data_IF_372559315616
#
_entry.id   IF_372559315616
#
_cell.length_a   1.000
_cell.length_b   1.000
_cell.length_c   1.000
_cell.angle_alpha   90.00
_cell.angle_beta   90.00
_cell.angle_gamma   90.00
#
_symmetry.space_group_name_H-M   'P 1'
#
loop_
_entity.id
_entity.type
_entity.pdbx_description
1 polymer ?
#
# COMPACT_ATOMS: atom_id res chain seq x y z
N UNK A 1 1.45 -0.68 17.66
CA UNK A 1 2.79 -0.20 17.00
C UNK A 1 4.11 -0.30 17.56
N UNK A 2 5.27 -0.37 16.68
CA UNK A 2 6.31 -0.62 17.55
C UNK A 2 6.88 0.99 18.03
N UNK A 3 7.81 1.00 18.98
CA UNK A 3 8.17 2.10 19.42
C UNK A 3 9.10 3.04 18.15
N UNK A 4 9.72 2.94 17.34
CA UNK A 4 10.11 3.34 16.50
C UNK A 4 8.77 3.89 15.47
N UNK A 5 7.64 3.36 14.92
CA UNK A 5 6.44 3.52 14.74
C UNK A 5 5.92 4.80 14.99
N UNK A 6 5.80 4.79 16.26
CA UNK A 6 5.34 6.20 16.97
C UNK A 6 6.40 7.13 17.05
N UNK A 7 7.86 6.48 16.92
CA UNK A 7 8.68 8.18 16.89
C UNK A 7 8.54 8.73 15.53
N UNK A 8 8.48 7.68 14.19
CA UNK A 8 8.18 8.19 13.25
C UNK A 8 6.61 9.20 12.80
N UNK A 9 5.59 8.69 13.37
CA UNK A 9 4.88 9.55 13.53
C UNK A 9 4.39 11.07 14.03
N UNK A 10 5.88 11.45 15.25
CA UNK A 10 6.23 12.53 15.63
C UNK A 10 7.64 13.38 15.06
N UNK A 11 8.04 12.54 13.93
CA UNK A 11 9.12 12.78 12.81
C UNK A 11 10.66 12.48 13.69
N UNK A 12 10.54 12.07 14.78
CA UNK A 12 11.79 11.51 15.63
C UNK A 12 12.01 10.42 15.68
N UNK A 13 12.14 9.62 14.30
CA UNK A 13 12.42 7.96 14.11
C UNK A 13 13.74 7.98 13.92
N UNK A 14 14.50 9.38 13.38
CA UNK A 14 16.07 9.36 12.67
C UNK A 14 17.11 9.34 14.30
N UNK A 15 16.24 10.01 15.07
CA UNK A 15 16.65 10.37 16.07
C UNK A 15 16.59 9.07 17.24
N UNK A 16 15.95 8.44 17.06
CA UNK A 16 15.06 6.86 17.96
C UNK A 16 16.29 6.11 17.13
N UNK A 17 16.68 6.03 15.79
CA UNK A 17 17.38 5.25 15.02
C UNK A 17 18.94 5.35 15.88
N UNK A 18 19.22 6.74 15.96
CA UNK A 18 20.54 6.89 16.67
C UNK A 18 20.31 6.89 17.30
N UNK A 19 19.80 6.95 19.01
CA UNK A 19 19.60 6.71 20.22
C UNK A 19 20.05 5.22 20.50
N UNK A 20 19.83 3.98 19.55
CA UNK A 20 19.87 3.00 19.58
C UNK A 20 21.04 2.48 18.43
N UNK A 21 21.97 3.55 18.28
CA UNK A 21 23.23 3.12 17.26
C UNK A 21 23.01 3.19 16.52
N UNK A 22 22.00 2.82 15.34
CA UNK A 22 21.62 2.52 14.20
C UNK A 22 21.47 4.00 13.30
N UNK A 23 21.75 3.76 11.87
CA UNK A 23 21.38 4.30 10.94
C UNK A 23 20.21 4.44 10.32
N UNK A 24 19.54 5.51 9.53
CA UNK A 24 19.01 5.14 8.65
C UNK A 24 18.86 4.51 7.31
N UNK A 25 20.35 4.91 6.98
CA UNK A 25 21.23 3.80 5.73
C UNK A 25 20.87 2.24 5.99
N UNK A 26 21.07 2.13 7.42
CA UNK A 26 21.68 0.46 7.77
C UNK A 26 19.88 0.13 7.58
N UNK A 27 19.04 0.85 8.20
CA UNK A 27 17.71 0.27 8.16
C UNK A 27 17.00 0.18 6.46
N UNK A 28 17.51 1.24 5.89
CA UNK A 28 17.25 0.67 4.37
C UNK A 28 17.74 -0.58 3.81
N UNK A 29 19.69 -0.60 3.88
CA UNK A 29 19.87 -1.96 3.06
C UNK A 29 19.24 -3.28 4.11
N UNK A 30 18.56 -3.02 5.32
CA UNK A 30 18.36 -4.05 5.59
C UNK A 30 17.04 -4.56 5.14
N UNK A 31 16.09 -3.63 4.97
CA UNK A 31 14.93 -3.54 4.13
C UNK A 31 15.11 -4.67 2.82
N UNK A 32 16.11 -3.28 1.83
CA UNK A 32 16.48 -4.64 1.02
C UNK A 32 17.00 -5.86 0.79
N UNK A 33 17.26 -6.36 1.71
CA UNK A 33 17.49 -7.76 2.39
C UNK A 33 16.86 -8.48 2.34
N UNK A 34 16.14 -7.84 3.14
CA UNK A 34 14.75 -9.02 3.60
C UNK A 34 13.89 -9.52 1.86
N UNK A 35 13.73 -8.23 1.31
CA UNK A 35 12.86 -7.67 0.30
C UNK A 35 13.06 -8.89 -0.92
N UNK A 36 14.71 -8.79 -0.64
CA UNK A 36 15.48 -9.63 -1.99
C UNK A 36 15.42 -11.10 -1.32
N UNK A 37 14.84 -11.53 -0.13
CA UNK A 37 14.64 -12.96 0.71
C UNK A 37 16.03 -13.35 0.82
N UNK A 38 17.22 -12.92 1.05
CA UNK A 38 18.60 -12.97 1.18
C UNK A 38 18.64 -13.61 2.68
N UNK A 39 17.56 -13.47 3.69
CA UNK A 39 17.92 -13.40 5.29
C UNK A 39 17.07 -14.69 5.08
N UNK A 40 16.47 -15.36 4.49
CA UNK A 40 16.03 -16.54 4.72
C UNK A 40 16.99 -18.23 4.99
N UNK A 41 16.91 -18.56 5.92
CA UNK A 41 18.16 -19.42 5.78
C UNK A 41 19.34 -19.12 6.45
N UNK A 42 19.74 -17.87 6.61
CA UNK A 42 20.69 -17.65 7.50
C UNK A 42 20.48 -16.76 9.22
N UNK A 43 21.30 -17.43 9.96
CA UNK A 43 21.77 -17.20 11.28
C UNK A 43 22.07 -15.70 11.35
N UNK A 44 21.51 -15.78 12.89
CA UNK A 44 21.99 -13.87 12.97
C UNK A 44 23.51 -14.01 13.06
N UNK A 45 23.62 -12.84 12.91
CA UNK A 45 25.61 -12.45 12.57
C UNK A 45 26.16 -13.12 11.80
N UNK A 46 25.40 -13.87 10.78
CA UNK A 46 25.86 -13.82 9.62
C UNK A 46 26.33 -12.81 8.49
N UNK A 47 27.51 -13.19 7.82
CA UNK A 47 27.52 -11.77 6.96
C UNK A 47 27.00 -12.21 5.59
N UNK A 48 26.35 -10.85 5.40
CA UNK A 48 24.99 -11.28 4.35
C UNK A 48 26.20 -10.53 3.16
N UNK A 49 26.34 -11.07 1.93
CA UNK A 49 27.16 -9.96 0.89
C UNK A 49 26.16 -8.89 0.31
N UNK A 50 27.18 -8.70 -1.21
CA UNK A 50 26.35 -7.94 -2.28
C UNK A 50 25.08 -9.14 -2.52
N UNK A 51 24.12 -7.93 -2.75
CA UNK A 51 22.60 -8.67 -3.23
C UNK A 51 23.48 -9.29 -4.55
N UNK A 52 22.67 -10.73 -4.93
CA UNK A 52 23.37 -10.72 -6.40
C UNK A 52 22.59 -10.46 -7.38
N UNK A 53 22.47 -9.97 -8.80
CA UNK A 53 21.65 -8.99 -9.79
C UNK A 53 20.26 -10.14 -9.81
N UNK A 54 20.40 -11.33 -9.81
CA UNK A 54 18.95 -11.84 -9.69
C UNK A 54 18.39 -11.58 -8.40
N UNK A 55 18.64 -11.44 -7.50
CA UNK A 55 17.79 -10.94 -5.84
C UNK A 55 17.47 -9.37 -6.04
N UNK A 56 18.35 -9.06 -6.80
CA UNK A 56 17.93 -7.22 -7.03
C UNK A 56 16.54 -7.18 -8.11
N UNK A 57 16.73 -7.95 -9.10
CA UNK A 57 15.59 -7.90 -10.39
C UNK A 57 14.23 -8.77 -9.15
N UNK A 58 14.38 -9.72 -8.54
CA UNK A 58 13.52 -10.32 -8.19
C UNK A 58 12.78 -9.34 -6.82
N UNK A 59 13.48 -8.66 -5.95
CA UNK A 59 13.26 -7.69 -5.15
C UNK A 59 12.43 -6.53 -6.73
N UNK A 60 12.68 -6.57 -7.59
CA UNK A 60 12.64 -5.23 -8.05
C UNK A 60 10.62 -5.40 -8.79
N UNK A 61 10.82 -6.75 -9.17
CA UNK A 61 9.88 -6.74 -9.83
C UNK A 61 8.46 -7.36 -8.65
N UNK A 62 8.94 -7.96 -7.32
CA UNK A 62 7.74 -7.97 -6.30
C UNK A 62 7.33 -6.52 -6.03
N UNK A 63 8.08 -5.71 -6.22
CA UNK A 63 7.74 -4.81 -6.15
C UNK A 63 7.02 -3.69 -7.09
N UNK A 64 6.89 -4.13 -7.91
CA UNK A 64 6.06 -3.81 -9.73
C UNK A 64 4.91 -4.31 -8.94
N UNK A 65 4.88 -5.49 -9.02
CA UNK A 65 3.48 -6.35 -8.97
C UNK A 65 2.88 -5.48 -7.70
N UNK A 66 3.18 -5.66 -6.37
CA UNK A 66 2.62 -4.86 -5.20
C UNK A 66 2.13 -3.56 -5.39
N UNK A 67 2.53 -2.54 -6.37
CA UNK A 67 2.44 -1.34 -6.85
C UNK A 67 1.25 -1.86 -8.15
N UNK A 68 1.14 -2.50 -8.75
CA UNK A 68 0.17 -2.86 -10.04
C UNK A 68 -1.22 -3.53 -9.43
N UNK A 69 -1.08 -4.23 -8.54
CA UNK A 69 -2.37 -4.75 -7.42
C UNK A 69 -3.24 -3.91 -6.51
N UNK A 70 -1.73 -3.16 -6.33
CA UNK A 70 -2.70 -1.91 -5.10
C UNK A 70 -3.34 -0.71 -6.02
N UNK A 71 -2.72 -0.68 -7.65
CA UNK A 71 -3.84 0.62 -8.11
C UNK A 71 -5.16 -1.04 -8.75
N UNK A 72 -5.09 -1.55 -8.90
CA UNK A 72 -5.59 -2.78 -9.33
C UNK A 72 -7.25 -2.78 -8.52
N UNK A 73 -6.75 -2.88 -7.39
CA UNK A 73 -7.67 -2.77 -6.21
C UNK A 73 -8.00 -1.38 -5.88
N UNK A 74 -7.54 -0.43 -6.23
CA UNK A 74 -7.95 0.82 -6.17
C UNK A 74 -8.91 1.24 -7.20
N UNK A 75 -8.71 0.78 -8.76
CA UNK A 75 -9.81 0.72 -9.37
C UNK A 75 -10.65 0.17 -9.20
N UNK A 76 -10.50 -1.27 -9.03
CA UNK A 76 -12.26 -2.26 -8.67
C UNK A 76 -13.02 -1.63 -7.16
N UNK A 77 -12.42 -0.64 -6.36
CA UNK A 77 -12.80 -0.04 -5.64
C UNK A 77 -13.86 0.91 -6.09
N UNK A 78 -13.14 1.73 -7.46
CA UNK A 78 -13.84 2.90 -8.31
C UNK A 78 -15.12 2.47 -8.63
N UNK A 79 -14.73 1.10 -9.29
CA UNK A 79 -16.13 0.15 -9.83
C UNK A 79 -16.74 0.14 -9.35
N UNK A 80 -16.60 -0.63 -8.10
CA UNK A 80 -17.75 -0.77 -7.10
C UNK A 80 -18.54 0.55 -6.57
N UNK A 81 -17.99 1.90 -6.63
CA UNK A 81 -18.63 2.46 -5.82
C UNK A 81 -19.07 3.47 -7.31
N UNK A 82 -19.02 3.20 -8.58
CA UNK A 82 -19.87 3.65 -9.23
C UNK A 82 -21.16 2.88 -9.68
N UNK A 83 -20.78 1.55 -9.98
CA UNK A 83 -22.10 0.54 -9.31
C UNK A 83 -22.98 1.14 -8.33
N UNK A 84 -23.04 1.13 -7.36
CA UNK A 84 -23.69 1.86 -6.28
C UNK A 84 -23.94 2.86 -7.17
N UNK A 85 -23.64 3.88 -7.19
CA UNK A 85 -24.09 4.83 -7.09
C UNK A 85 -25.08 5.52 -8.72
N UNK A 86 -24.76 3.98 -9.75
CA UNK A 86 -26.35 3.80 -10.83
C UNK A 86 -27.24 3.05 -9.99
N UNK A 87 -26.91 2.64 -9.50
CA UNK A 87 -27.65 1.84 -8.68
C UNK A 87 -28.94 2.71 -7.94
N UNK A 88 -28.36 3.52 -7.27
CA UNK A 88 -28.60 4.87 -6.66
C UNK A 88 -29.60 5.51 -7.45
N UNK A 89 -29.22 5.87 -8.77
CA UNK A 89 -30.16 6.96 -9.58
C UNK A 89 -30.87 5.94 -10.04
N UNK A 90 -31.06 4.69 -10.51
CA UNK A 90 -31.89 3.91 -10.86
C UNK A 90 -33.43 3.74 -10.40
N UNK A 91 -32.79 3.82 -8.68
CA UNK A 91 -33.94 3.64 -8.14
C UNK A 91 -34.45 5.35 -7.49
N UNK A 92 -34.08 6.36 -7.49
CA UNK A 92 -34.38 7.09 -7.18
C UNK A 92 -34.98 8.13 -8.80
N UNK A 93 -34.84 7.62 -9.61
CA UNK A 93 -35.34 7.61 -11.14
C UNK A 93 -37.06 7.02 -11.07
N UNK A 94 -36.65 5.94 -10.24
CA UNK A 94 -37.90 4.77 -10.21
C UNK A 94 -39.08 5.07 -9.43
N UNK A 95 -38.67 5.60 -8.03
CA UNK A 95 -39.17 6.01 -6.84
C UNK A 95 -39.66 7.92 -7.03
N UNK A 96 -39.34 8.06 -7.87
CA UNK A 96 -40.12 9.89 -8.32
C UNK A 96 -41.36 9.72 -9.25
N UNK A 97 -41.92 10.26 -7.95
CA UNK A 97 -43.69 10.47 -8.76
C UNK A 97 -43.76 10.92 -10.07
N UNK A 98 -44.37 10.49 -10.78
CA UNK A 98 -44.76 11.12 -12.33
C UNK A 98 -45.49 12.45 -12.07
N UNK A 99 -45.01 13.80 -12.37
CA UNK A 99 -45.75 14.74 -11.77
C UNK A 99 -46.83 14.90 -12.28
N UNK A 100 -48.02 15.74 -11.59
CA UNK A 100 -49.52 15.39 -12.28
C UNK A 100 -49.75 16.25 -13.92
N UNK A 101 -50.45 15.07 -14.12
CA UNK A 101 -50.74 15.76 -15.98
C UNK A 101 -52.17 17.03 -15.62
N UNK A 102 -51.08 17.82 -16.51
CA UNK A 102 -51.81 19.15 -16.62
C UNK A 102 -53.00 18.55 -17.34
N UNK A 103 -54.63 19.10 -16.56
CA UNK A 103 -55.91 19.46 -17.08
C UNK A 103 -56.01 20.43 -17.76
N UNK A 104 -55.63 20.62 -19.41
CA UNK A 104 -56.39 21.84 -19.82
C UNK A 104 -57.86 21.93 -20.16
N UNK A 105 -58.30 23.14 -19.86
CA UNK A 105 -59.57 23.63 -20.15
C UNK A 105 -60.25 23.56 -21.42
#
# INVERSE_FOLDING_TARGET
MTRYEEACTRQEGNAFLREQGLYSSQMTEWRKQRDAGVLQGKKAGEAIGKLTAEQSEIARLRRQLEVSEGRLKQTEAALGIMEKLSAFFENAISESPAAPKSKKK
#
